data_IF_841140966439
#
_entry.id   IF_841140966439
#
_cell.length_a   1.000
_cell.length_b   1.000
_cell.length_c   1.000
_cell.angle_alpha   90.00
_cell.angle_beta   90.00
_cell.angle_gamma   90.00
#
_symmetry.space_group_name_H-M   'P 1'
#
loop_
_entity.id
_entity.type
_entity.pdbx_description
1 polymer ?
#
# COMPACT_ATOMS: atom_id res chain seq x y z
N UNK A 1 -12.67 8.32 30.71
CA UNK A 1 -11.54 8.86 29.83
C UNK A 1 -12.70 9.68 29.16
N UNK A 2 -11.73 11.71 29.17
CA UNK A 2 -12.45 12.73 28.36
C UNK A 2 -11.72 11.58 26.78
N UNK A 3 -12.95 11.28 26.09
CA UNK A 3 -12.97 11.17 24.39
C UNK A 3 -12.76 12.79 23.51
N UNK A 4 -11.30 12.27 22.95
CA UNK A 4 -10.96 13.36 22.12
C UNK A 4 -11.95 13.98 20.90
N UNK A 5 -12.97 14.81 21.02
CA UNK A 5 -13.73 14.97 19.83
C UNK A 5 -12.72 15.35 18.75
N UNK A 6 -11.65 15.41 18.69
CA UNK A 6 -10.77 15.36 17.06
C UNK A 6 -10.28 14.54 16.52
N UNK A 7 -10.46 13.24 17.33
CA UNK A 7 -9.87 11.79 16.58
C UNK A 7 -9.84 11.55 15.35
N UNK A 8 -9.13 12.13 14.32
CA UNK A 8 -9.30 10.92 12.75
C UNK A 8 -8.56 9.60 13.40
N UNK A 9 -9.43 8.93 12.15
CA UNK A 9 -8.71 6.98 11.82
C UNK A 9 -8.32 7.19 10.99
N UNK A 10 -7.26 6.72 10.29
CA UNK A 10 -6.71 5.90 9.47
C UNK A 10 -7.00 4.87 9.30
N UNK A 11 -7.00 4.11 8.52
CA UNK A 11 -6.75 2.32 8.46
C UNK A 11 -5.60 2.28 7.16
N UNK A 12 -4.80 1.88 7.44
CA UNK A 12 -3.78 0.69 6.19
C UNK A 12 -4.65 -0.33 5.67
N UNK A 13 -4.09 -0.46 4.31
CA UNK A 13 -5.00 -1.58 3.92
C UNK A 13 -3.66 -2.24 3.26
N UNK A 14 -2.51 -2.93 3.83
CA UNK A 14 -1.47 -3.59 2.91
C UNK A 14 -1.88 -4.34 1.49
N UNK A 15 -0.82 -4.78 0.96
CA UNK A 15 -0.99 -5.82 -0.24
C UNK A 15 -1.17 -6.79 0.03
N UNK A 16 -2.02 -7.91 -0.37
CA UNK A 16 -2.05 -8.98 -0.29
C UNK A 16 -0.81 -10.08 0.16
N UNK A 17 -1.09 -10.82 1.48
CA UNK A 17 0.00 -11.78 1.79
C UNK A 17 0.71 -13.01 0.47
N UNK A 18 1.65 -13.19 0.70
CA UNK A 18 2.05 -14.43 -0.17
C UNK A 18 2.18 -14.37 -1.57
N UNK A 19 2.82 -12.57 -1.94
CA UNK A 19 3.32 -12.46 -3.21
C UNK A 19 3.95 -13.25 -4.68
N UNK A 20 4.11 -14.19 -4.49
CA UNK A 20 4.57 -15.38 -5.01
C UNK A 20 3.46 -16.27 -5.60
N UNK A 21 2.53 -15.87 -4.53
CA UNK A 21 1.49 -17.02 -5.03
C UNK A 21 -0.01 -15.99 -5.47
N UNK A 22 0.24 -14.77 -5.67
CA UNK A 22 -1.09 -13.97 -6.00
C UNK A 22 -1.73 -14.12 -7.51
N UNK A 23 -1.06 -14.64 -8.27
CA UNK A 23 -1.76 -14.74 -9.28
C UNK A 23 -2.47 -16.07 -9.11
N UNK A 24 -2.48 -17.12 -8.81
CA UNK A 24 -3.44 -17.99 -8.35
C UNK A 24 -4.03 -17.92 -7.40
N UNK A 25 -3.95 -17.32 -6.26
CA UNK A 25 -4.86 -16.17 -5.51
C UNK A 25 -5.63 -16.01 -6.07
N UNK A 26 -5.43 -14.88 -6.91
CA UNK A 26 -6.82 -14.09 -7.65
C UNK A 26 -7.57 -15.36 -8.89
N UNK A 27 -6.75 -16.43 -9.82
CA UNK A 27 -7.58 -16.90 -10.56
C UNK A 27 -8.59 -17.94 -8.98
N UNK A 28 -7.81 -18.44 -8.17
CA UNK A 28 -9.28 -19.24 -7.44
C UNK A 28 -9.85 -18.38 -6.35
N UNK A 29 -10.25 -17.24 -6.72
CA UNK A 29 -11.27 -16.00 -6.39
C UNK A 29 -12.03 -16.34 -7.40
N UNK A 30 -11.90 -16.44 -8.91
CA UNK A 30 -12.66 -16.34 -10.22
C UNK A 30 -12.02 -14.92 -10.34
N UNK A 31 -10.86 -13.94 -10.43
CA UNK A 31 -10.54 -12.72 -10.89
C UNK A 31 -9.06 -13.46 -11.78
N UNK A 32 -8.69 -11.71 -12.55
CA UNK A 32 -7.70 -12.29 -13.44
C UNK A 32 -6.74 -11.64 -13.25
N UNK A 33 -6.11 -11.11 -11.96
CA UNK A 33 -5.22 -10.81 -11.31
C UNK A 33 -5.20 -10.06 -10.40
N UNK A 34 -4.11 -9.89 -9.64
CA UNK A 34 -3.81 -9.89 -7.93
C UNK A 34 -4.41 -8.29 -7.82
N UNK A 35 -4.66 -7.26 -8.66
CA UNK A 35 -5.23 -6.13 -8.58
C UNK A 35 -6.77 -5.88 -8.14
N UNK A 36 -7.18 -6.72 -9.49
CA UNK A 36 -8.61 -7.12 -9.11
C UNK A 36 -8.88 -7.52 -7.56
N UNK A 37 -8.80 -8.51 -7.21
CA UNK A 37 -8.51 -9.50 -6.09
C UNK A 37 -8.39 -8.03 -4.78
N UNK A 38 -7.60 -7.08 -4.90
CA UNK A 38 -7.04 -6.08 -4.23
C UNK A 38 -8.15 -5.14 -3.75
N UNK A 39 -8.57 -4.81 -5.04
CA UNK A 39 -9.63 -3.89 -5.62
C UNK A 39 -11.33 -4.70 -5.10
N UNK A 40 -11.33 -5.54 -4.99
CA UNK A 40 -12.52 -6.24 -4.42
C UNK A 40 -12.23 -6.41 -2.82
N UNK A 41 -11.07 -6.76 -2.07
CA UNK A 41 -10.68 -6.85 -1.02
C UNK A 41 -10.75 -5.48 0.17
N UNK A 42 -10.40 -4.18 -0.88
CA UNK A 42 -11.00 -3.04 -0.31
C UNK A 42 -11.86 -2.47 -0.41
N UNK A 43 -12.51 -2.44 -1.78
CA UNK A 43 -13.90 -2.22 -2.11
C UNK A 43 -15.24 -2.78 -1.53
N UNK A 44 -15.15 -3.47 -1.35
CA UNK A 44 -16.43 -5.01 -0.73
C UNK A 44 -15.89 -5.40 0.41
N UNK A 45 -14.62 -5.82 0.84
CA UNK A 45 -14.84 -6.77 1.70
C UNK A 45 -14.48 -5.55 3.07
N UNK A 46 -13.41 -4.83 3.20
CA UNK A 46 -12.69 -3.83 4.23
C UNK A 46 -13.84 -2.72 4.08
N UNK A 47 -14.23 -2.26 3.43
CA UNK A 47 -14.89 -0.89 3.66
C UNK A 47 -16.64 -1.52 3.63
N UNK A 48 -17.03 -1.84 3.20
CA UNK A 48 -18.30 -2.26 3.46
C UNK A 48 -18.49 -3.54 4.76
N UNK A 49 -17.44 -3.83 5.34
CA UNK A 49 -17.77 -4.67 6.24
C UNK A 49 -17.32 -4.19 7.53
N UNK A 50 -15.96 -3.10 7.24
CA UNK A 50 -15.28 -2.61 8.37
C UNK A 50 -15.56 -0.92 8.75
N UNK A 51 -15.27 -0.52 7.23
CA UNK A 51 -15.02 1.49 7.77
C UNK A 51 -16.38 2.25 7.70
N UNK A 52 -17.39 1.68 6.64
CA UNK A 52 -18.53 2.21 6.91
C UNK A 52 -19.10 1.64 8.08
N UNK A 53 -19.09 0.43 8.53
CA UNK A 53 -20.18 0.07 9.94
C UNK A 53 -19.27 0.82 11.34
N UNK A 54 -17.75 1.26 10.83
CA UNK A 54 -17.23 1.75 12.20
C UNK A 54 -17.89 3.44 11.71
N UNK A 55 -17.90 4.34 10.42
CA UNK A 55 -18.17 5.19 10.19
C UNK A 55 -20.18 5.55 11.18
N UNK A 56 -20.79 4.73 10.76
CA UNK A 56 -21.97 4.59 11.01
C UNK A 56 -22.20 4.39 12.76
N UNK A 57 -21.27 3.73 13.18
CA UNK A 57 -21.57 3.37 14.81
C UNK A 57 -20.81 4.83 15.36
N UNK A 58 -19.77 5.84 14.61
CA UNK A 58 -19.03 6.99 15.19
C UNK A 58 -19.15 7.87 14.17
N UNK A 59 -20.32 8.33 13.93
CA UNK A 59 -20.89 9.28 12.64
C UNK A 59 -20.33 10.85 12.87
N UNK A 60 -19.33 10.86 14.51
CA UNK A 60 -18.77 11.90 14.15
C UNK A 60 -17.56 12.39 14.16
N UNK A 61 -16.79 10.98 14.06
CA UNK A 61 -15.38 10.62 13.79
C UNK A 61 -14.87 10.48 12.56
N UNK A 62 -13.88 11.06 11.95
CA UNK A 62 -13.59 10.66 10.55
C UNK A 62 -12.74 9.51 10.24
N UNK A 63 -13.20 8.58 9.65
CA UNK A 63 -12.08 7.79 9.11
C UNK A 63 -12.02 7.81 8.09
N UNK A 64 -10.19 7.26 7.39
CA UNK A 64 -10.18 6.99 6.37
C UNK A 64 -9.55 5.53 6.35
N UNK A 65 -9.19 5.23 4.76
CA UNK A 65 -8.33 3.92 4.46
C UNK A 65 -7.56 4.58 3.86
N UNK A 66 -5.74 3.95 3.87
CA UNK A 66 -4.98 4.59 2.99
C UNK A 66 -4.51 2.98 2.53
N UNK A 67 -4.97 2.71 1.23
CA UNK A 67 -5.06 1.42 0.50
C UNK A 67 -3.73 1.36 0.04
N UNK A 68 -2.21 1.33 0.75
CA UNK A 68 -0.77 0.77 0.25
C UNK A 68 -0.59 0.32 -0.02
N UNK A 69 -0.97 -1.32 -0.66
CA UNK A 69 -0.85 -2.30 -1.21
C UNK A 69 -0.54 -1.85 -3.01
N UNK A 70 -1.75 -0.57 -3.51
CA UNK A 70 -1.44 -0.33 -4.78
C UNK A 70 -0.14 0.07 -5.33
N UNK A 71 0.71 0.97 -4.31
CA UNK A 71 1.99 1.26 -4.68
C UNK A 71 3.19 -0.25 -4.98
N UNK A 72 2.70 -1.25 -3.98
CA UNK A 72 3.36 -2.30 -3.85
C UNK A 72 3.45 -3.40 -5.18
N UNK A 73 2.35 -3.20 -5.29
CA UNK A 73 1.89 -3.88 -6.94
C UNK A 73 2.29 -2.91 -8.31
N UNK A 74 2.61 -1.59 -8.11
CA UNK A 74 3.25 -1.17 -8.77
C UNK A 74 4.95 -1.81 -8.73
N UNK A 75 5.57 -1.62 -7.66
CA UNK A 75 6.79 -1.90 -8.11
C UNK A 75 7.15 -2.87 -8.14
N UNK A 76 5.92 -3.92 -7.76
CA UNK A 76 6.20 -5.48 -8.32
C UNK A 76 6.49 -5.32 -9.79
N UNK A 77 5.52 -4.94 -10.13
CA UNK A 77 5.38 -4.64 -11.83
C UNK A 77 6.40 -4.01 -12.83
N UNK A 78 6.88 -2.92 -11.77
CA UNK A 78 8.46 -2.48 -12.63
C UNK A 78 9.32 -3.43 -12.28
N UNK A 79 9.32 -3.78 -10.92
CA UNK A 79 10.50 -5.38 -11.21
C UNK A 79 10.38 -6.09 -12.52
N UNK A 80 8.74 -6.86 -12.74
CA UNK A 80 8.97 -7.31 -13.53
C UNK A 80 9.57 -7.23 -15.02
N UNK A 81 9.14 -5.69 -15.28
CA UNK A 81 9.71 -5.23 -16.38
C UNK A 81 10.42 -4.65 -16.57
N UNK A 82 11.78 -4.69 -15.76
CA UNK A 82 13.15 -4.46 -15.56
C UNK A 82 13.74 -2.76 -15.45
N UNK A 83 12.21 -2.16 -14.73
CA UNK A 83 11.75 -0.53 -14.42
C UNK A 83 12.40 -0.05 -13.35
N UNK A 84 12.65 -0.51 -12.57
CA UNK A 84 13.35 -0.18 -11.19
C UNK A 84 14.58 -0.23 -11.49
N UNK A 85 15.41 1.22 -11.13
CA UNK A 85 16.92 1.99 -11.54
C UNK A 85 17.67 1.23 -10.31
N UNK A 86 17.52 0.56 -9.29
CA UNK A 86 17.72 0.19 -8.28
C UNK A 86 18.07 -1.44 -8.26
N UNK A 87 19.09 -1.98 -7.60
CA UNK A 87 19.20 -3.18 -7.55
C UNK A 87 18.54 -4.00 -6.73
N UNK A 88 16.99 -4.35 -6.77
CA UNK A 88 16.07 -4.42 -5.95
C UNK A 88 15.83 -5.68 -6.66
N UNK A 89 15.72 -7.02 -5.50
CA UNK A 89 15.14 -8.62 -6.07
C UNK A 89 13.54 -8.46 -5.74
N UNK A 90 13.12 -9.56 -5.79
CA UNK A 90 11.65 -9.92 -5.61
C UNK A 90 11.63 -9.94 -4.12
N UNK A 91 12.53 -11.06 -3.89
CA UNK A 91 12.71 -11.44 -2.19
C UNK A 91 14.18 -11.34 -1.89
N UNK A 92 14.46 -10.81 -0.84
CA UNK A 92 16.19 -10.87 -0.49
C UNK A 92 16.10 -10.30 0.97
N UNK A 93 16.90 -9.34 1.25
CA UNK A 93 17.61 -8.65 2.42
C UNK A 93 16.55 -7.25 2.50
N UNK A 94 16.04 -6.55 3.32
CA UNK A 94 15.51 -5.97 3.78
C UNK A 94 15.94 -4.43 2.95
N UNK A 95 17.36 -4.05 2.60
CA UNK A 95 17.53 -3.00 1.86
C UNK A 95 17.58 -3.24 0.54
N UNK A 96 17.56 -4.41 -0.24
CA UNK A 96 17.43 -4.93 -1.55
C UNK A 96 15.98 -5.94 -1.98
N UNK A 97 15.17 -5.69 -1.27
CA UNK A 97 14.19 -6.53 -1.83
C UNK A 97 12.76 -5.85 -2.08
N UNK A 98 12.22 -6.22 -2.63
CA UNK A 98 10.47 -5.66 -2.29
C UNK A 98 9.82 -6.55 -1.29
N UNK A 99 9.81 -7.82 -0.89
CA UNK A 99 9.67 -8.65 0.23
C UNK A 99 11.07 -9.21 0.54
N UNK A 100 11.18 -9.33 1.77
CA UNK A 100 11.71 -9.86 3.22
C UNK A 100 12.02 -11.53 3.10
N UNK A 101 10.46 -11.60 3.02
CA UNK A 101 10.11 -13.73 3.00
C UNK A 101 8.97 -14.03 2.30
N UNK A 102 8.72 -15.20 1.75
CA UNK A 102 7.79 -15.44 1.56
C UNK A 102 6.42 -14.87 1.88
N UNK A 103 6.09 -14.53 2.76
CA UNK A 103 4.72 -14.42 3.30
C UNK A 103 4.31 -12.61 2.60
N UNK A 104 5.75 -11.98 2.00
CA UNK A 104 5.43 -10.49 2.13
C UNK A 104 5.59 -9.91 2.86
N UNK A 105 6.55 -9.77 4.00
CA UNK A 105 6.94 -8.89 4.54
C UNK A 105 7.73 -7.82 3.87
N UNK A 106 7.32 -6.56 4.17
CA UNK A 106 7.69 -5.26 2.61
C UNK A 106 9.55 -5.36 3.15
N UNK A 107 9.91 -4.93 2.25
CA UNK A 107 11.53 -4.26 2.26
C UNK A 107 11.05 -2.77 2.43
N UNK A 108 12.81 -2.32 1.89
CA UNK A 108 12.78 -0.38 2.32
C UNK A 108 12.12 0.21 1.27
N UNK A 109 12.00 -0.72 0.00
CA UNK A 109 11.50 0.53 -1.41
C UNK A 109 10.38 0.43 -1.07
N UNK A 110 9.12 -0.37 -0.45
CA UNK A 110 8.14 -1.12 -0.26
C UNK A 110 7.35 -0.09 1.19
N UNK A 111 8.19 0.27 2.22
CA UNK A 111 8.58 0.79 3.31
C UNK A 111 8.14 1.92 3.32
N UNK A 112 9.24 2.92 2.25
CA UNK A 112 9.28 4.15 2.12
C UNK A 112 8.31 5.17 1.08
N UNK A 113 8.23 3.76 -0.06
CA UNK A 113 7.03 4.24 -0.70
C UNK A 113 5.61 4.60 0.09
N UNK A 114 5.69 3.48 0.92
CA UNK A 114 4.10 3.37 2.03
C UNK A 114 4.26 4.55 3.33
N UNK A 115 5.74 5.53 3.31
CA UNK A 115 5.57 6.45 3.87
C UNK A 115 5.47 7.74 3.33
N UNK A 116 5.77 7.59 2.05
CA UNK A 116 5.46 9.00 1.12
C UNK A 116 3.32 9.20 1.25
N UNK A 117 2.99 8.05 0.61
CA UNK A 117 1.71 7.72 0.85
C UNK A 117 0.50 8.40 2.01
N UNK A 118 1.50 8.02 3.20
CA UNK A 118 0.87 8.22 4.11
C UNK A 118 1.31 9.87 4.40
N UNK A 119 2.69 10.51 4.61
CA UNK A 119 2.87 11.57 4.11
C UNK A 119 1.37 13.04 3.49
N UNK A 120 1.49 12.26 1.94
CA UNK A 120 0.79 12.69 1.39
C UNK A 120 -0.99 12.85 1.63
N UNK A 121 -1.55 11.46 2.10
CA UNK A 121 -2.71 11.18 2.54
C UNK A 121 -3.08 12.03 4.04
N UNK A 122 -2.12 12.09 4.76
CA UNK A 122 -2.66 12.67 6.22
C UNK A 122 -2.49 14.36 6.02
N UNK A 123 -1.15 14.39 5.40
CA UNK A 123 -0.85 16.11 5.19
C UNK A 123 -1.26 16.69 4.40
N UNK A 124 -1.22 16.29 3.08
CA UNK A 124 -1.87 16.87 1.53
C UNK A 124 -0.52 17.28 1.01
N UNK A 125 0.50 16.42 1.31
CA UNK A 125 1.77 17.21 0.85
C UNK A 125 1.76 16.37 -0.91
N UNK A 126 2.27 17.28 -1.72
CA UNK A 126 1.98 17.07 -2.95
C UNK A 126 3.54 16.30 -3.82
N UNK A 127 3.67 15.03 -3.40
CA UNK A 127 4.61 14.43 -3.45
C UNK A 127 5.76 14.51 -5.01
N UNK A 128 4.91 14.95 -5.86
CA UNK A 128 6.11 15.34 -7.10
C UNK A 128 6.43 16.84 -6.82
N UNK A 129 6.73 17.40 -6.22
CA UNK A 129 7.28 18.98 -5.88
C UNK A 129 7.98 18.70 -4.53
N UNK A 130 8.16 17.84 -3.86
CA UNK A 130 8.60 16.83 -2.94
C UNK A 130 10.21 16.86 -3.05
N UNK A 131 10.91 17.53 -2.42
CA UNK A 131 12.85 17.27 -2.66
C UNK A 131 13.25 15.99 -1.36
N UNK A 132 12.32 15.53 -0.92
CA UNK A 132 12.75 14.49 0.28
C UNK A 132 13.52 13.51 -0.51
N UNK A 133 14.83 13.42 -0.24
CA UNK A 133 15.70 11.63 -0.62
C UNK A 133 15.51 10.30 -0.10
N UNK A 134 14.77 9.99 -0.67
CA UNK A 134 14.25 8.81 -0.50
C UNK A 134 15.43 7.75 -0.37
N UNK A 135 16.19 7.77 -1.05
CA UNK A 135 17.62 6.91 -1.01
C UNK A 135 18.03 5.89 -1.96
N UNK A 136 16.30 6.34 -3.27
CA UNK A 136 16.73 5.36 -4.19
C UNK A 136 16.82 6.19 -5.59
N UNK A 137 17.01 5.70 -6.28
CA UNK A 137 17.22 6.10 -7.77
C UNK A 137 15.62 6.03 -8.69
N UNK A 138 14.45 5.07 -8.56
CA UNK A 138 13.78 5.15 -8.75
C UNK A 138 12.66 6.37 -8.45
N UNK A 139 11.88 6.78 -8.75
CA UNK A 139 11.13 7.86 -8.30
C UNK A 139 9.98 7.43 -7.29
N UNK A 140 10.26 6.74 -6.08
CA UNK A 140 9.11 6.88 -5.17
C UNK A 140 8.14 7.76 -5.18
N UNK A 141 8.15 8.99 -5.40
CA UNK A 141 7.53 10.18 -5.48
C UNK A 141 6.29 9.82 -6.53
N UNK A 142 6.76 9.70 -7.46
CA UNK A 142 5.42 9.44 -8.52
C UNK A 142 4.74 8.04 -8.26
N UNK A 143 5.71 6.92 -8.16
CA UNK A 143 5.38 5.44 -7.76
C UNK A 143 3.93 5.98 -6.32
N UNK A 144 4.16 6.72 -5.60
CA UNK A 144 3.10 6.96 -4.09
C UNK A 144 2.34 7.87 -4.65
N UNK A 145 2.08 8.54 -5.80
CA UNK A 145 0.67 9.46 -6.13
C UNK A 145 -0.10 9.06 -7.07
N UNK A 146 0.50 7.37 -7.80
CA UNK A 146 -0.34 6.94 -8.43
C UNK A 146 -1.69 6.07 -8.06
#
# INVERSE_FOLDING_TARGET
MQKNPNVKIFISIPPIDFPADWQQTAEDAGLNNIRELYEFFVNDHTHKTVIDQLREMYPSTVIFSIPTGWATFDLEEMHQNDLLLDDISLFGSFERAIFTDAKGHQGEVVVTTGALIWLSSIYGVHLRNNDFDTGFNTDLHTVAEE
#
